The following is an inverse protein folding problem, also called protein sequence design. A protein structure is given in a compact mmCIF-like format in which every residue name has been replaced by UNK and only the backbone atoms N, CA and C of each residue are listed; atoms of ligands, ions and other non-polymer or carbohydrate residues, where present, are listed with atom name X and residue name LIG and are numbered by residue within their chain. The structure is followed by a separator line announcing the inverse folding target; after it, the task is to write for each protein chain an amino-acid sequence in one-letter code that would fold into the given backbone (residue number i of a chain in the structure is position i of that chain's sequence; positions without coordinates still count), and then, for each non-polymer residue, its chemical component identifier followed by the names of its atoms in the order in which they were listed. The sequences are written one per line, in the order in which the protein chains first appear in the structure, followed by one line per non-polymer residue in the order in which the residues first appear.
data_IF_406481800586
#
_entry.id   IF_406481800586
#
_cell.length_a   1.000
_cell.length_b   1.000
_cell.length_c   1.000
_cell.angle_alpha   90.00
_cell.angle_beta   90.00
_cell.angle_gamma   90.00
#
_symmetry.space_group_name_H-M   'P 1'
#
loop_
_entity.id
_entity.type
_entity.pdbx_description
1 polymer ?
#
# COMPACT_ATOMS: atom_id res chain seq x y z
N UNK A 1 -12.61 13.86 -8.45
CA UNK A 1 -12.01 14.22 -9.41
C UNK A 1 -11.27 13.30 -10.17
N UNK A 2 -11.22 13.34 -11.66
CA UNK A 2 -10.35 12.34 -12.00
C UNK A 2 -9.35 12.33 -13.25
N UNK A 3 -9.12 11.30 -13.66
CA UNK A 3 -8.21 11.23 -14.91
C UNK A 3 -8.61 11.08 -16.43
N UNK A 4 -8.08 11.49 -17.14
CA UNK A 4 -9.11 11.34 -18.28
C UNK A 4 -7.77 11.19 -19.33
N UNK A 5 -7.92 9.98 -20.13
CA UNK A 5 -7.08 9.25 -21.16
C UNK A 5 -7.13 10.30 -22.47
N UNK A 6 -6.39 10.19 -23.15
CA UNK A 6 -6.00 10.85 -24.45
C UNK A 6 -6.47 9.81 -25.38
N UNK A 7 -6.98 10.76 -26.20
CA UNK A 7 -8.15 9.59 -27.62
C UNK A 7 -7.05 8.60 -28.00
N UNK A 8 -7.98 7.43 -28.86
CA UNK A 8 -6.82 6.56 -29.33
C UNK A 8 -5.52 6.70 -29.94
N UNK A 9 -5.89 8.09 -30.78
CA UNK A 9 -4.79 8.25 -32.22
C UNK A 9 -3.61 8.58 -31.04
N UNK A 10 -3.21 9.08 -30.15
CA UNK A 10 -2.43 9.95 -29.43
C UNK A 10 -1.35 8.66 -29.32
N UNK A 11 -1.27 7.09 -29.51
CA UNK A 11 -0.15 6.06 -29.12
C UNK A 11 1.09 6.22 -30.32
N UNK A 12 0.54 7.15 -31.45
CA UNK A 12 1.34 6.76 -32.09
C UNK A 12 3.03 7.97 -32.14
N UNK A 13 2.65 8.50 -31.04
CA UNK A 13 3.74 9.75 -30.85
C UNK A 13 4.20 9.51 -29.48
N UNK A 14 3.88 8.74 -28.51
CA UNK A 14 4.41 8.94 -27.39
C UNK A 14 3.93 8.30 -26.19
N UNK A 15 2.49 7.18 -26.10
CA UNK A 15 1.87 6.19 -25.23
C UNK A 15 0.94 7.35 -24.84
N UNK A 16 -0.40 6.74 -23.74
CA UNK A 16 -1.46 7.27 -23.30
C UNK A 16 -0.82 8.54 -22.40
N UNK A 17 -1.44 9.59 -22.19
CA UNK A 17 -1.22 10.40 -21.22
C UNK A 17 -2.64 10.78 -20.85
N UNK A 18 -2.88 11.48 -19.25
CA UNK A 18 -3.61 11.86 -18.50
C UNK A 18 -3.56 12.78 -18.16
N UNK A 19 -4.81 13.51 -17.94
CA UNK A 19 -5.35 14.93 -17.75
C UNK A 19 -5.77 15.00 -16.62
N UNK A 20 -5.47 15.62 -15.77
CA UNK A 20 -6.87 16.38 -14.09
C UNK A 20 -8.29 16.42 -15.11
N UNK A 21 -9.01 16.58 -14.48
CA UNK A 21 -9.85 17.10 -14.78
C UNK A 21 -10.89 17.65 -13.27
N UNK A 22 -11.78 18.71 -13.05
CA UNK A 22 -12.36 18.85 -11.73
C UNK A 22 -11.62 19.06 -10.52
N UNK A 23 -10.18 18.82 -10.52
CA UNK A 23 -9.37 19.56 -9.68
C UNK A 23 -10.19 20.52 -8.59
N UNK A 24 -10.05 20.33 -7.29
CA UNK A 24 -10.29 21.24 -6.34
C UNK A 24 -9.71 21.90 -6.18
N UNK A 25 -9.82 23.17 -5.59
CA UNK A 25 -9.36 24.52 -5.61
C UNK A 25 -7.83 24.46 -4.84
N UNK A 26 -8.08 23.61 -3.86
CA UNK A 26 -6.67 23.28 -2.96
C UNK A 26 -5.47 22.66 -3.98
N UNK A 27 -5.63 21.66 -4.40
CA UNK A 27 -4.93 20.79 -5.14
C UNK A 27 -4.56 21.32 -6.28
N UNK A 28 -5.23 21.80 -6.99
CA UNK A 28 -5.12 23.21 -8.21
C UNK A 28 -4.24 24.24 -7.61
N UNK A 29 -4.00 25.05 -6.44
CA UNK A 29 -3.17 26.05 -6.15
C UNK A 29 -2.38 25.61 -5.50
N UNK A 30 -2.20 24.07 -4.86
CA UNK A 30 -0.53 23.69 -4.91
C UNK A 30 0.17 23.47 -6.13
N UNK A 31 -0.59 22.70 -7.22
CA UNK A 31 0.57 22.64 -8.19
C UNK A 31 0.58 23.83 -8.88
N UNK A 32 -0.25 24.97 -9.04
CA UNK A 32 -0.06 26.02 -9.83
C UNK A 32 1.13 26.86 -9.07
N UNK A 33 1.45 26.34 -7.88
CA UNK A 33 2.43 27.22 -7.23
C UNK A 33 3.46 26.73 -7.48
N UNK A 34 3.93 25.25 -6.92
CA UNK A 34 4.84 24.08 -7.27
C UNK A 34 5.34 23.74 -8.62
N UNK A 35 4.45 24.66 -9.73
CA UNK A 35 4.73 24.11 -11.02
C UNK A 35 4.69 22.63 -11.21
N UNK A 36 5.44 21.56 -10.89
CA UNK A 36 5.12 20.27 -10.61
C UNK A 36 4.92 19.49 -9.03
N UNK A 37 4.62 18.42 -8.94
CA UNK A 37 4.12 17.75 -7.48
C UNK A 37 4.65 16.40 -7.90
N UNK A 38 5.47 15.68 -7.35
CA UNK A 38 5.84 14.37 -7.02
C UNK A 38 4.42 13.78 -6.73
N UNK A 39 4.06 12.55 -6.93
CA UNK A 39 3.02 11.42 -7.06
C UNK A 39 3.35 10.45 -6.55
N UNK A 40 2.68 9.68 -5.44
CA UNK A 40 2.44 9.12 -4.61
C UNK A 40 1.58 7.47 -5.58
N UNK A 41 1.44 6.12 -5.57
CA UNK A 41 0.43 6.05 -5.84
C UNK A 41 -0.02 4.80 -5.09
N UNK A 42 -1.50 5.13 -4.36
CA UNK A 42 -2.28 4.18 -3.75
C UNK A 42 -2.60 3.13 -4.19
N UNK A 43 -2.11 1.72 -3.58
CA UNK A 43 -2.33 0.84 -4.14
C UNK A 43 -3.23 -0.11 -2.86
N UNK A 44 -3.83 -1.43 -3.95
CA UNK A 44 -4.76 -2.10 -2.70
C UNK A 44 -4.10 -2.36 -1.26
N UNK A 45 -2.75 -2.31 -0.89
CA UNK A 45 -1.90 -2.34 0.25
C UNK A 45 -1.58 -1.10 0.86
N UNK A 46 -1.08 -0.20 0.10
CA UNK A 46 -0.81 1.36 0.83
C UNK A 46 -0.22 1.84 -0.79
N UNK A 47 0.21 3.14 0.17
CA UNK A 47 1.00 3.91 -0.71
C UNK A 47 2.31 2.99 -1.01
N UNK A 48 2.80 3.64 -2.64
CA UNK A 48 3.93 3.46 -3.14
C UNK A 48 4.73 4.25 -3.70
N UNK A 49 6.09 4.48 -3.59
CA UNK A 49 6.68 6.00 -3.91
C UNK A 49 6.65 5.44 -5.68
N UNK A 50 6.32 6.66 -6.42
CA UNK A 50 6.27 6.21 -7.73
C UNK A 50 7.05 7.32 -8.66
N UNK A 51 7.55 7.32 -9.96
CA UNK A 51 8.46 8.45 -10.69
C UNK A 51 7.38 9.14 -11.66
N UNK A 52 6.00 8.92 -10.72
CA UNK A 52 5.14 10.28 -11.28
C UNK A 52 5.06 11.58 -11.21
N UNK A 53 5.22 12.57 -12.02
CA UNK A 53 4.87 13.97 -11.67
C UNK A 53 3.24 14.73 -12.47
N UNK A 54 2.88 15.38 -10.94
CA UNK A 54 1.43 16.00 -11.46
C UNK A 54 2.60 17.27 -12.06
N UNK A 55 1.68 17.70 -13.35
CA UNK A 55 2.08 18.66 -13.92
C UNK A 55 1.30 20.07 -14.03
N UNK A 56 1.76 21.37 -13.61
CA UNK A 56 0.67 22.43 -14.15
C UNK A 56 0.45 22.68 -15.52
N UNK A 57 -0.63 23.34 -16.02
CA UNK A 57 -0.87 23.95 -17.55
C UNK A 57 0.10 24.52 -18.09
N UNK A 58 0.77 25.20 -17.48
CA UNK A 58 1.99 26.12 -17.47
C UNK A 58 3.36 25.96 -16.97
N UNK A 59 4.15 24.51 -17.06
CA UNK A 59 4.98 23.94 -17.11
C UNK A 59 5.12 22.40 -18.02
N UNK A 60 6.55 22.42 -18.15
CA UNK A 60 6.30 20.70 -18.66
C UNK A 60 7.89 20.37 -18.55
N UNK A 61 8.05 19.36 -18.69
CA UNK A 61 9.40 18.56 -18.43
C UNK A 61 10.62 18.89 -19.50
N UNK A 62 11.56 19.15 -19.33
CA UNK A 62 12.38 19.26 -20.49
C UNK A 62 12.85 17.66 -20.67
N UNK A 63 13.70 17.74 -22.11
CA UNK A 63 14.26 15.92 -21.87
C UNK A 63 14.98 15.53 -21.23
N UNK A 64 15.54 16.25 -20.05
CA UNK A 64 16.08 15.86 -18.85
C UNK A 64 15.63 15.30 -18.04
N UNK A 65 14.01 15.64 -17.96
CA UNK A 65 13.35 15.66 -16.84
C UNK A 65 13.11 16.73 -15.82
N UNK A 66 14.12 18.24 -16.12
CA UNK A 66 13.55 19.28 -15.55
C UNK A 66 12.53 19.88 -15.56
N UNK A 67 11.73 20.47 -14.54
CA UNK A 67 10.54 21.45 -15.16
C UNK A 67 11.07 22.49 -15.35
N UNK A 68 10.17 23.33 -16.75
CA UNK A 68 10.39 24.49 -17.35
C UNK A 68 8.70 25.11 -17.28
N UNK A 69 9.13 26.16 -17.79
CA UNK A 69 7.89 26.65 -18.01
C UNK A 69 7.52 26.23 -19.43
N UNK A 70 6.17 26.66 -19.96
CA UNK A 70 5.21 26.18 -21.07
C UNK A 70 3.79 25.99 -20.78
N UNK A 71 3.23 26.54 -22.34
CA UNK A 71 2.02 26.66 -22.18
C UNK A 71 1.48 25.11 -22.59
N UNK A 72 1.00 23.88 -21.69
CA UNK A 72 0.27 22.70 -22.44
C UNK A 72 -0.92 22.64 -22.31
N UNK A 73 -1.49 23.52 -21.75
CA UNK A 73 -2.95 23.73 -21.49
C UNK A 73 -3.64 22.56 -20.68
N UNK A 74 -3.14 22.28 -20.28
CA UNK A 74 -3.78 20.64 -19.21
C UNK A 74 -3.31 20.38 -18.13
N UNK A 75 -3.60 20.22 -16.98
CA UNK A 75 -2.96 19.82 -15.44
C UNK A 75 -2.86 18.14 -15.81
N UNK A 76 -2.21 17.78 -15.74
CA UNK A 76 -1.41 15.97 -16.06
C UNK A 76 -0.79 15.32 -15.39
N UNK A 77 -0.41 13.94 -15.45
CA UNK A 77 -0.09 13.24 -14.98
C UNK A 77 0.96 12.83 -15.79
N UNK A 78 2.64 13.02 -16.00
CA UNK A 78 3.50 12.72 -17.07
C UNK A 78 4.24 11.65 -16.40
N UNK A 79 5.02 10.89 -16.53
CA UNK A 79 5.55 9.55 -16.57
C UNK A 79 7.00 10.30 -15.32
N UNK A 80 7.30 10.95 -15.85
CA UNK A 80 9.25 11.83 -15.55
C UNK A 80 9.83 10.47 -16.03
N UNK A 81 10.42 9.86 -15.18
CA UNK A 81 11.38 8.71 -14.93
C UNK A 81 10.77 7.22 -14.97
N UNK A 82 9.19 7.03 -14.71
CA UNK A 82 8.96 6.21 -14.91
C UNK A 82 8.42 5.50 -16.20
N UNK A 83 9.04 3.66 -16.59
CA UNK A 83 8.59 3.28 -17.49
C UNK A 83 7.34 2.97 -18.40
N UNK A 84 6.13 3.21 -17.74
CA UNK A 84 4.74 3.23 -17.61
C UNK A 84 4.42 4.23 -17.66
N UNK A 85 3.02 4.38 -18.21
CA UNK A 85 1.68 5.27 -17.77
C UNK A 85 0.84 5.15 -16.75
N UNK A 86 0.90 6.35 -15.73
CA UNK A 86 0.07 5.96 -14.60
C UNK A 86 -0.99 5.21 -14.60
N UNK A 87 -1.69 4.86 -15.58
CA UNK A 87 -3.22 4.08 -16.08
C UNK A 87 -2.53 2.33 -15.95
N UNK A 88 -1.20 3.21 -16.73
CA UNK A 88 -0.84 0.85 -16.32
C UNK A 88 -0.31 0.61 -15.01
N UNK A 89 0.26 1.82 -14.36
CA UNK A 89 0.86 1.54 -13.33
C UNK A 89 -0.40 1.05 -12.54
N UNK A 90 -1.67 1.55 -12.44
CA UNK A 90 -3.21 1.35 -11.65
C UNK A 90 -3.65 0.05 -12.36
N UNK A 91 -3.53 -0.50 -13.45
CA UNK A 91 -4.14 -1.83 -13.39
C UNK A 91 -2.90 -3.07 -13.10
N UNK A 92 -1.77 -2.75 -13.21
CA UNK A 92 -0.89 -3.62 -12.62
C UNK A 92 -1.48 -3.80 -10.83
N UNK A 93 -1.67 -2.45 -10.27
CA UNK A 93 -1.57 -2.71 -8.66
C UNK A 93 -2.53 -3.54 -8.39
N UNK A 94 -4.14 -2.80 -9.56
CA UNK A 94 -5.21 -3.10 -8.88
C UNK A 94 -6.23 -4.24 -9.64
N UNK A 95 -4.45 -5.16 -10.45
CA UNK A 95 -4.75 -6.58 -11.40
C UNK A 95 -6.50 -5.88 -11.97
N UNK A 96 -6.20 -4.77 -12.85
CA UNK A 96 -7.79 -4.42 -13.46
C UNK A 96 -7.26 -5.10 -15.33
N UNK A 97 -8.39 -5.56 -16.10
CA UNK A 97 -7.89 -6.39 -17.18
C UNK A 97 -7.26 -4.74 -18.34
N UNK A 98 -6.54 -5.46 -19.15
CA UNK A 98 -6.21 -4.49 -20.22
C UNK A 98 -7.17 -4.41 -21.02
N UNK A 99 -6.98 -2.75 -21.38
CA UNK A 99 -7.71 -1.78 -22.40
C UNK A 99 -7.67 -0.60 -21.45
N UNK A 100 -8.07 0.38 -22.85
CA UNK A 100 -8.14 1.66 -23.04
C UNK A 100 -8.87 2.46 -21.82
N UNK A 101 -8.11 3.39 -20.18
CA UNK A 101 -9.78 3.61 -20.19
C UNK A 101 -9.90 4.89 -20.67
N UNK A 102 -11.28 5.09 -20.56
CA UNK A 102 -11.84 6.27 -21.17
C UNK A 102 -11.24 7.43 -19.57
N UNK A 103 -11.52 7.06 -18.20
CA UNK A 103 -11.92 7.90 -16.74
C UNK A 103 -11.32 6.76 -15.68
N UNK A 104 -10.82 7.28 -14.95
CA UNK A 104 -10.18 6.95 -14.17
C UNK A 104 -10.66 7.96 -12.60
N UNK A 105 -11.70 7.97 -11.58
CA UNK A 105 -12.05 8.42 -10.81
C UNK A 105 -10.75 8.57 -9.79
N UNK A 106 -10.21 9.66 -9.20
CA UNK A 106 -9.27 9.36 -8.50
C UNK A 106 -9.76 10.80 -6.82
N UNK A 107 -9.40 10.04 -5.66
CA UNK A 107 -8.97 11.21 -4.59
C UNK A 107 -6.87 11.76 -4.82
N UNK A 108 -7.35 12.76 -3.97
CA UNK A 108 -5.75 13.47 -4.11
C UNK A 108 -5.78 13.85 -2.66
N UNK A 109 -4.76 13.17 -1.91
CA UNK A 109 -4.12 14.06 -0.46
C UNK A 109 -2.85 14.66 -0.60
N UNK A 110 -2.55 15.38 -0.15
CA UNK A 110 -1.26 16.29 0.03
C UNK A 110 -0.61 16.14 1.16
N UNK A 111 0.53 15.21 1.38
CA UNK A 111 1.13 15.44 2.51
C UNK A 111 2.90 15.23 1.94
N UNK A 112 3.30 16.20 2.74
CA UNK A 112 4.60 16.50 2.79
C UNK A 112 5.21 17.01 1.34
N UNK A 113 4.26 17.75 0.61
CA UNK A 113 4.35 18.48 -0.97
C UNK A 113 4.39 17.24 -1.66
N UNK A 114 3.60 16.17 -2.07
CA UNK A 114 3.07 14.90 -2.23
C UNK A 114 1.68 14.90 -2.45
N UNK A 115 1.62 14.33 -3.73
CA UNK A 115 0.03 14.11 -3.98
C UNK A 115 -0.10 12.57 -4.23
N UNK A 116 -0.55 12.25 -2.86
CA UNK A 116 -1.19 10.80 -2.73
C UNK A 116 -2.33 10.28 -3.66
N UNK A 117 -2.16 9.90 -4.94
CA UNK A 117 -3.31 9.63 -5.55
C UNK A 117 -3.22 8.75 -5.79
N UNK A 118 -5.07 7.56 -5.15
CA UNK A 118 -5.96 7.05 -4.59
C UNK A 118 -7.28 6.88 -5.75
N UNK A 119 -6.62 5.56 -6.81
CA UNK A 119 -7.90 5.61 -7.63
C UNK A 119 -9.23 4.84 -6.92
N UNK A 120 -9.87 5.85 -7.15
CA UNK A 120 -11.49 4.93 -6.47
C UNK A 120 -12.65 4.68 -7.37
N UNK A 121 -12.32 4.52 -8.96
CA UNK A 121 -13.29 4.09 -10.04
C UNK A 121 -12.61 4.34 -11.11
N UNK A 122 -13.36 3.48 -12.55
CA UNK A 122 -12.51 3.46 -13.43
C UNK A 122 -13.66 3.22 -14.76
N UNK A 123 -13.59 3.85 -15.71
CA UNK A 123 -14.23 3.44 -17.20
C UNK A 123 -13.75 2.90 -18.02
N UNK A 124 -13.65 2.27 -18.75
CA UNK A 124 -13.04 1.59 -20.19
C UNK A 124 -13.96 2.43 -21.39
N UNK A 125 -13.02 2.85 -22.21
CA UNK A 125 -13.58 3.54 -23.22
C UNK A 125 -14.68 2.33 -24.26
N UNK A 126 -14.71 1.18 -24.15
CA UNK A 126 -14.91 0.51 -24.74
C UNK A 126 -16.75 0.28 -23.86
N UNK A 127 -16.96 0.94 -22.65
CA UNK A 127 -17.77 0.55 -21.58
C UNK A 127 -18.70 1.12 -21.02
N UNK A 128 -20.11 1.26 -21.11
CA UNK A 128 -20.96 2.36 -20.62
C UNK A 128 -20.84 2.44 -19.15
N UNK A 129 -20.71 1.28 -18.13
CA UNK A 129 -20.71 1.53 -16.98
C UNK A 129 -19.04 2.12 -16.16
N UNK A 130 -19.03 2.92 -15.68
CA UNK A 130 -17.89 3.03 -14.12
C UNK A 130 -17.83 2.15 -13.31
N UNK A 131 -16.74 1.22 -12.86
CA UNK A 131 -16.85 0.39 -12.06
C UNK A 131 -15.97 1.51 -10.60
N UNK A 132 -16.23 0.98 -9.46
CA UNK A 132 -15.66 1.26 -8.44
C UNK A 132 -14.72 0.18 -7.78
N UNK A 133 -13.43 0.70 -7.87
CA UNK A 133 -12.26 0.41 -7.12
C UNK A 133 -12.88 0.13 -5.49
N UNK A 134 -12.19 -1.23 -4.65
CA UNK A 134 -11.90 -1.08 -3.63
C UNK A 134 -11.39 -0.37 -2.84
N UNK A 135 -11.32 0.14 -1.57
CA UNK A 135 -10.31 0.74 -0.74
C UNK A 135 -10.91 -0.19 0.79
N UNK A 136 -9.62 -0.47 1.02
CA UNK A 136 -9.64 -1.19 2.95
C UNK A 136 -8.77 0.24 3.25
N UNK A 137 -9.63 0.37 4.17
CA UNK A 137 -8.36 1.49 4.92
C UNK A 137 -7.74 1.17 6.17
N UNK A 138 -7.44 -0.44 6.08
CA UNK A 138 -6.35 -1.17 6.95
C UNK A 138 -6.03 -2.83 6.31
N UNK A 139 -5.71 -2.98 4.87
CA UNK A 139 -5.71 -3.80 3.82
C UNK A 139 -4.38 -4.86 4.52
N UNK A 140 -3.48 -4.54 5.63
CA UNK A 140 -2.83 -5.61 5.88
C UNK A 140 -3.09 -6.01 7.34
N UNK A 141 -3.99 -5.26 8.15
CA UNK A 141 -4.25 -5.18 9.72
C UNK A 141 -4.98 -7.10 9.75
N UNK A 142 -4.96 -8.07 11.10
CA UNK A 142 -4.57 -8.99 11.43
C UNK A 142 -5.21 -9.04 12.66
N UNK A 143 -6.55 -9.10 13.27
CA UNK A 143 -5.98 -8.57 14.62
C UNK A 143 -8.06 -9.08 15.29
N UNK A 144 -7.97 -9.10 16.40
CA UNK A 144 -9.35 -9.11 17.24
C UNK A 144 -10.67 -8.73 16.56
N UNK A 145 -9.83 -6.71 16.45
CA UNK A 145 -11.06 -5.72 16.13
C UNK A 145 -10.93 -5.56 14.44
N UNK A 146 -10.09 -6.36 13.86
CA UNK A 146 -10.11 -6.12 12.43
C UNK A 146 -9.55 -7.28 11.65
N UNK A 147 -10.67 -7.65 10.29
CA UNK A 147 -9.65 -8.72 9.91
C UNK A 147 -9.55 -7.90 8.42
N UNK A 148 -8.85 -7.71 7.89
CA UNK A 148 -8.77 -7.80 5.91
C UNK A 148 -9.40 -8.55 5.13
N UNK A 149 -10.03 -7.79 4.43
CA UNK A 149 -9.97 -9.08 3.47
C UNK A 149 -9.24 -9.23 2.45
N UNK A 150 -7.91 -8.70 1.97
CA UNK A 150 -6.98 -9.81 1.22
C UNK A 150 -6.22 -10.26 2.53
N UNK A 151 -6.12 -10.30 4.10
CA UNK A 151 -5.97 -11.05 4.97
C UNK A 151 -6.82 -13.05 4.64
N UNK A 152 -8.36 -12.42 4.83
CA UNK A 152 -9.23 -13.39 4.81
C UNK A 152 -8.99 -14.08 3.46
N UNK A 153 -9.26 -13.32 2.44
CA UNK A 153 -8.84 -14.31 0.87
C UNK A 153 -7.95 -15.05 0.97
N UNK A 154 -6.50 -14.21 1.03
CA UNK A 154 -5.36 -14.85 1.37
C UNK A 154 -5.53 -16.26 2.27
N UNK A 155 -5.61 -16.48 3.51
CA UNK A 155 -6.15 -17.70 4.38
C UNK A 155 -6.39 -18.53 3.27
N UNK A 156 -7.58 -18.12 2.86
CA UNK A 156 -8.65 -19.45 2.45
C UNK A 156 -7.96 -19.73 1.05
N UNK A 157 -7.09 -19.12 0.37
CA UNK A 157 -6.22 -19.31 -0.83
C UNK A 157 -4.89 -20.85 -0.51
N UNK A 158 -4.58 -19.92 0.61
CA UNK A 158 -3.27 -21.03 1.10
C UNK A 158 -3.92 -22.41 1.86
N UNK A 159 -4.95 -22.32 2.35
CA UNK A 159 -5.77 -23.27 2.86
C UNK A 159 -6.56 -24.69 1.82
N UNK A 160 -6.75 -23.83 0.69
CA UNK A 160 -7.18 -24.35 -0.18
C UNK A 160 -6.01 -25.28 -1.19
N UNK A 161 -5.15 -24.26 -1.34
CA UNK A 161 -3.80 -25.02 -2.54
C UNK A 161 -2.94 -25.83 -1.46
N UNK A 162 -2.54 -25.20 -0.48
CA UNK A 162 -1.21 -25.68 0.53
C UNK A 162 -1.89 -26.52 1.89
N UNK A 163 -2.85 -27.01 1.65
CA UNK A 163 -3.66 -27.39 3.34
C UNK A 163 -2.72 -27.69 4.38
N UNK A 164 -1.59 -28.83 4.29
CA UNK A 164 -0.83 -28.89 5.04
C UNK A 164 0.18 -28.18 5.56
N UNK A 165 0.58 -27.14 4.89
CA UNK A 165 1.41 -25.80 5.04
C UNK A 165 0.90 -24.92 5.71
N UNK A 166 -0.38 -24.91 5.48
CA UNK A 166 -1.58 -23.74 6.13
C UNK A 166 -1.22 -24.35 7.66
N UNK A 167 -1.95 -25.43 7.89
CA UNK A 167 -1.64 -25.58 9.55
C UNK A 167 -0.47 -26.15 9.72
N UNK A 168 0.23 -26.40 8.89
CA UNK A 168 1.40 -26.02 10.01
C UNK A 168 2.34 -24.65 10.56
N UNK A 169 1.74 -24.02 9.18
CA UNK A 169 1.71 -22.57 9.41
C UNK A 169 1.26 -21.84 10.65
N UNK A 170 -0.03 -22.18 11.24
CA UNK A 170 -0.85 -21.11 12.02
C UNK A 170 -0.31 -22.37 13.54
N UNK A 171 -0.41 -23.21 13.48
CA UNK A 171 -0.03 -24.16 14.69
C UNK A 171 1.00 -23.58 15.15
N UNK A 172 2.15 -23.23 13.93
CA UNK A 172 3.68 -22.86 14.55
C UNK A 172 3.35 -21.16 15.37
N UNK A 173 2.66 -20.34 14.78
CA UNK A 173 2.48 -19.50 14.88
C UNK A 173 1.64 -19.41 16.42
N UNK A 174 0.91 -20.51 16.85
CA UNK A 174 0.54 -20.49 17.94
C UNK A 174 1.20 -20.63 18.92
N UNK A 175 1.79 -21.58 18.49
CA UNK A 175 3.09 -22.32 19.66
C UNK A 175 4.08 -21.19 19.74
N UNK A 176 4.41 -20.08 18.88
CA UNK A 176 5.27 -18.77 18.65
C UNK A 176 4.46 -18.05 19.66
N UNK A 177 2.87 -17.31 19.53
CA UNK A 177 1.91 -16.48 20.13
C UNK A 177 1.98 -16.83 21.88
N UNK A 178 2.17 -18.67 21.93
CA UNK A 178 1.82 -18.57 23.17
C UNK A 178 2.79 -19.05 24.48
N UNK A 179 4.02 -18.79 23.45
CA UNK A 179 5.48 -19.01 24.17
C UNK A 179 5.51 -17.39 24.81
N UNK A 180 4.76 -16.22 24.15
CA UNK A 180 5.17 -15.21 24.44
C UNK A 180 3.82 -14.53 25.24
N UNK A 181 2.86 -15.40 25.39
CA UNK A 181 1.51 -14.76 26.29
C UNK A 181 2.29 -15.42 27.98
N UNK A 182 1.82 -13.97 28.77
CA UNK A 182 1.84 -13.36 30.11
C UNK A 182 2.24 -14.80 31.02
N UNK A 183 1.47 -15.68 31.09
CA UNK A 183 1.16 -17.30 31.28
C UNK A 183 1.76 -17.95 31.01
N UNK A 184 2.89 -18.04 30.20
CA UNK A 184 4.07 -19.21 29.64
C UNK A 184 4.68 -19.74 30.47
N UNK A 185 5.03 -19.00 31.48
CA UNK A 185 5.98 -19.88 32.31
C UNK A 185 7.58 -19.66 32.14
N UNK A 186 7.42 -19.34 30.52
CA UNK A 186 8.87 -18.86 29.99
C UNK A 186 9.88 -17.15 30.56
N UNK A 187 10.39 -17.09 31.20
CA UNK A 187 11.01 -16.24 32.03
C UNK A 187 11.91 -15.43 30.69
N UNK A 188 12.34 -14.52 30.88
CA UNK A 188 12.99 -13.40 29.47
C UNK A 188 13.09 -14.06 28.09
N UNK A 189 11.72 -14.60 27.49
CA UNK A 189 11.24 -14.61 25.83
C UNK A 189 11.97 -12.73 25.76
N UNK A 190 11.93 -12.64 24.56
CA UNK A 190 12.84 -11.34 23.82
C UNK A 190 11.74 -11.28 22.97
N UNK A 191 11.87 -9.68 22.70
CA UNK A 191 10.87 -9.13 21.27
C UNK A 191 11.16 -9.81 20.37
N UNK A 192 12.30 -10.02 19.73
CA UNK A 192 12.93 -10.02 18.62
C UNK A 192 12.53 -11.77 18.46
N UNK A 193 12.68 -12.86 19.04
CA UNK A 193 12.31 -14.19 19.43
C UNK A 193 10.65 -14.22 18.11
N UNK A 194 9.95 -13.17 18.19
CA UNK A 194 8.81 -13.53 17.16
C UNK A 194 8.95 -13.09 15.88
N UNK A 195 10.20 -12.99 15.82
CA UNK A 195 10.52 -13.14 13.83
C UNK A 195 11.01 -15.12 13.58
N UNK A 196 10.63 -15.79 15.02
CA UNK A 196 10.52 -16.69 14.31
C UNK A 196 9.29 -17.30 13.42
N UNK A 197 8.51 -16.47 13.55
CA UNK A 197 7.45 -16.37 13.11
C UNK A 197 7.97 -15.92 11.29
N UNK A 198 8.87 -15.60 11.12
CA UNK A 198 9.10 -15.56 9.64
C UNK A 198 8.47 -17.07 9.22
N UNK A 199 8.68 -18.44 9.03
CA UNK A 199 8.59 -18.98 8.07
C UNK A 199 7.50 -19.46 7.79
N UNK A 200 6.79 -19.32 8.93
CA UNK A 200 5.19 -20.02 9.03
C UNK A 200 4.40 -18.66 8.03
N UNK A 201 4.51 -17.10 8.57
CA UNK A 201 4.59 -16.15 8.03
C UNK A 201 4.78 -15.83 6.70
N UNK A 202 5.49 -16.36 5.78
CA UNK A 202 5.93 -16.58 4.42
C UNK A 202 4.91 -17.56 4.05
N UNK A 203 4.82 -18.14 4.02
CA UNK A 203 3.71 -19.43 3.76
C UNK A 203 2.17 -18.82 3.18
N UNK A 204 1.90 -17.97 4.46
CA UNK A 204 0.86 -16.60 4.44
C UNK A 204 0.99 -15.82 3.83
N UNK A 205 1.84 -15.50 2.56
CA UNK A 205 2.39 -14.14 1.86
C UNK A 205 2.90 -13.00 2.65
N UNK A 206 3.84 -13.23 3.84
CA UNK A 206 4.36 -12.13 4.28
C UNK A 206 6.14 -12.93 4.91
N UNK A 207 6.44 -12.25 3.65
CA UNK A 207 7.99 -12.57 4.38
C UNK A 207 9.02 -11.28 4.98
N UNK A 208 9.38 -11.84 6.48
CA UNK A 208 9.95 -10.70 6.91
C UNK A 208 11.30 -10.79 7.36
N UNK A 209 11.89 -9.50 6.63
CA UNK A 209 13.44 -9.16 6.70
C UNK A 209 14.21 -9.86 8.42
N UNK A 210 15.87 -9.04 7.63
CA UNK A 210 16.67 -9.08 9.03
C UNK A 210 16.28 -8.33 10.25
N UNK A 211 16.01 -8.69 11.48
CA UNK A 211 15.94 -8.10 12.62
C UNK A 211 16.99 -6.88 12.28
N UNK A 212 16.91 -5.52 12.58
CA UNK A 212 18.20 -4.32 12.50
C UNK A 212 18.60 -3.52 13.47
N UNK A 213 17.80 -3.86 14.38
CA UNK A 213 17.34 -2.75 15.81
C UNK A 213 17.96 -1.50 15.88
N UNK A 214 17.54 -0.58 14.61
CA UNK A 214 17.79 0.67 14.10
C UNK A 214 16.87 1.04 13.21
N UNK A 215 15.70 1.99 13.43
CA UNK A 215 14.95 2.31 12.15
C UNK A 215 13.72 1.61 13.01
N UNK A 216 13.09 1.01 12.14
CA UNK A 216 11.96 0.06 11.61
C UNK A 216 12.60 -1.56 12.54
N UNK A 217 11.99 -2.15 13.00
CA UNK A 217 12.40 -3.33 13.42
C UNK A 217 13.14 -4.70 12.50
N UNK A 218 12.01 -4.46 11.56
CA UNK A 218 12.30 -4.84 10.03
C UNK A 218 11.47 -4.25 8.94
N UNK A 219 12.47 -5.07 7.44
CA UNK A 219 11.20 -4.85 6.49
C UNK A 219 10.58 -6.03 5.83
N UNK A 220 9.71 -5.80 5.77
CA UNK A 220 8.88 -7.25 5.20
C UNK A 220 8.21 -6.67 3.28
N UNK A 221 8.31 -7.78 2.63
CA UNK A 221 7.46 -7.82 1.88
C UNK A 221 6.29 -9.21 1.71
N UNK A 222 4.80 -8.10 1.35
CA UNK A 222 3.55 -8.90 1.40
C UNK A 222 3.62 -9.12 0.48
N UNK A 223 2.91 -10.33 0.00
CA UNK A 223 2.59 -11.04 -1.54
C UNK A 223 0.96 -11.93 -1.50
N UNK A 224 0.04 -11.05 -0.98
CA UNK A 224 -1.53 -11.54 -0.75
C UNK A 224 -2.26 -11.84 -2.24
N UNK A 225 -3.03 -12.83 -2.43
CA UNK A 225 -3.01 -13.66 -4.02
C UNK A 225 -2.46 -13.57 -5.31
N UNK A 226 -3.44 -12.75 -6.19
CA UNK A 226 -2.37 -12.86 -7.36
C UNK A 226 -2.03 -11.00 -7.44
N UNK A 227 -1.95 -10.52 -6.20
CA UNK A 227 -1.26 -9.13 -6.25
C UNK A 227 0.19 -8.93 -6.10
N UNK A 228 0.57 -7.59 -6.56
CA UNK A 228 2.02 -7.70 -6.68
C UNK A 228 2.54 -6.76 -5.38
N UNK A 229 4.51 -7.64 -4.84
CA UNK A 229 4.69 -8.18 -3.55
C UNK A 229 4.91 -6.43 -3.24
N UNK A 230 3.92 -6.12 -2.13
CA UNK A 230 4.56 -4.80 -1.53
C UNK A 230 5.72 -4.64 -0.52
N UNK A 231 6.59 -4.00 -0.40
CA UNK A 231 7.46 -3.76 1.19
C UNK A 231 7.03 -2.66 1.33
N UNK A 232 7.16 -3.19 3.00
CA UNK A 232 6.54 -2.37 3.75
C UNK A 232 7.37 -2.46 5.29
N UNK A 233 7.87 -1.32 6.24
CA UNK A 233 8.21 -1.56 7.62
C UNK A 233 7.39 -2.31 8.37
N UNK A 234 8.06 -2.84 9.10
CA UNK A 234 7.40 -4.17 10.20
C UNK A 234 7.92 -3.84 11.99
N UNK A 235 7.29 -2.75 12.43
CA UNK A 235 7.89 -3.00 14.10
C UNK A 235 7.10 -4.55 14.63
N UNK A 236 8.46 -5.38 15.57
CA UNK A 236 7.89 -6.15 16.46
C UNK A 236 7.70 -6.10 17.60
N UNK A 237 6.54 -6.20 18.63
CA UNK A 237 6.53 -5.71 19.45
C UNK A 237 5.31 -6.72 20.15
N UNK A 238 5.39 -6.94 21.76
CA UNK A 238 4.97 -7.94 22.65
C UNK A 238 3.49 -7.54 22.78
N UNK A 239 3.79 -6.07 23.18
CA UNK A 239 2.15 -5.54 22.75
C UNK A 239 2.48 -4.38 21.70
N UNK A 240 1.34 -4.13 21.42
CA UNK A 240 0.84 -3.30 20.07
C UNK A 240 1.33 -1.89 20.76
N UNK A 241 0.80 -1.31 21.81
CA UNK A 241 1.45 0.13 22.83
C UNK A 241 2.17 0.50 22.67
N UNK A 242 3.51 0.11 22.55
CA UNK A 242 4.63 0.00 22.77
C UNK A 242 5.44 1.52 21.57
N UNK A 243 4.37 0.75 20.95
CA UNK A 243 4.81 1.50 19.05
C UNK A 243 4.56 3.37 19.10
N UNK A 244 3.95 3.67 20.49
CA UNK A 244 3.78 5.33 20.77
C UNK A 244 5.05 6.07 20.84
N UNK A 245 6.08 5.25 20.54
CA UNK A 245 7.60 6.02 21.33
C UNK A 245 8.14 5.98 19.43
N UNK A 246 8.03 5.28 19.10
CA UNK A 246 8.83 4.90 17.54
C UNK A 246 7.80 5.93 16.56
N UNK A 247 6.42 6.39 16.77
CA UNK A 247 5.64 7.19 15.90
C UNK A 247 5.90 8.41 15.83
N UNK A 248 6.95 9.30 17.03
CA UNK A 248 7.59 10.04 17.11
C UNK A 248 8.46 10.26 16.58
N UNK A 249 9.47 9.09 16.20
CA UNK A 249 10.66 9.33 15.39
C UNK A 249 10.92 8.84 14.29
N UNK A 250 9.85 8.82 13.35
CA UNK A 250 9.98 8.45 12.04
C UNK A 250 9.44 9.32 11.40
N UNK A 251 10.10 10.32 10.12
CA UNK A 251 9.82 10.84 9.41
C UNK A 251 8.49 10.55 8.68
N UNK A 252 7.50 11.67 8.55
CA UNK A 252 6.03 11.27 7.63
C UNK A 252 6.51 10.92 6.19
N UNK A 253 7.38 10.60 5.68
CA UNK A 253 7.93 10.37 4.21
C UNK A 253 8.22 8.55 4.77
N UNK A 254 8.58 7.89 5.81
CA UNK A 254 8.55 6.91 5.78
C UNK A 254 7.55 6.27 6.57
N UNK A 255 6.43 7.25 6.37
CA UNK A 255 5.24 6.65 6.73
C UNK A 255 3.79 6.42 5.89
N UNK A 256 3.95 5.74 4.53
CA UNK A 256 3.50 5.88 3.46
C UNK A 256 2.65 4.85 3.99
N UNK A 257 3.10 3.50 4.77
CA UNK A 257 2.53 2.48 5.69
C UNK A 257 3.56 2.17 6.24
N UNK A 258 3.19 1.34 7.71
CA UNK A 258 3.67 0.64 8.60
C UNK A 258 2.93 -1.00 8.92
N UNK A 259 3.43 -1.51 9.32
CA UNK A 259 2.76 -3.14 10.56
C UNK A 259 3.40 -2.87 11.61
N UNK A 260 2.58 -3.30 12.47
CA UNK A 260 3.09 -3.72 13.75
C UNK A 260 2.71 -5.01 13.78
N UNK A 261 4.01 -5.98 13.76
CA UNK A 261 3.60 -7.18 14.48
C UNK A 261 3.73 -7.79 15.99
N UNK A 262 2.47 -8.25 16.47
CA UNK A 262 2.44 -8.49 17.80
C UNK A 262 1.64 -9.25 18.30
N UNK A 263 1.95 -10.11 19.51
CA UNK A 263 1.35 -10.73 20.41
C UNK A 263 -0.15 -10.16 21.14
N UNK A 264 -0.23 -9.23 21.71
CA UNK A 264 -1.28 -8.36 22.06
C UNK A 264 -1.38 -7.19 21.30
N UNK A 265 -2.57 -7.09 20.68
CA UNK A 265 -3.25 -5.66 20.25
C UNK A 265 -3.89 -5.10 21.38
N UNK A 266 -3.49 -3.73 21.85
CA UNK A 266 -3.72 -3.35 23.27
C UNK A 266 -3.55 -1.52 22.43
N UNK A 267 -3.10 -1.21 21.59
CA UNK A 267 -3.30 0.28 21.13
C UNK A 267 -4.52 0.51 20.58
N UNK A 268 -5.16 1.46 21.18
CA UNK A 268 -6.65 2.07 21.18
C UNK A 268 -7.15 2.91 19.97
N UNK A 269 -5.86 3.96 19.51
CA UNK A 269 -5.85 4.98 18.11
C UNK A 269 -4.99 4.33 17.24
N UNK A 270 -5.00 3.63 16.66
CA UNK A 270 -4.24 2.83 15.26
C UNK A 270 -4.27 3.98 14.34
N UNK A 271 -3.25 4.76 13.97
CA UNK A 271 -3.08 5.57 13.05
C UNK A 271 -3.20 5.29 11.47
N UNK A 272 -3.95 6.11 10.73
CA UNK A 272 -4.78 5.36 9.07
C UNK A 272 -3.50 4.65 8.31
N UNK A 273 -2.18 4.67 8.91
CA UNK A 273 -1.46 4.16 7.78
C UNK A 273 -0.63 3.20 8.97
N UNK A 274 -0.93 2.78 9.61
CA UNK A 274 -0.52 1.99 10.54
C UNK A 274 -1.26 0.41 10.52
N UNK A 275 -0.58 -0.40 10.06
CA UNK A 275 -1.73 -2.31 10.12
C UNK A 275 -1.28 -2.77 11.54
N UNK A 276 -1.72 -3.85 12.37
CA UNK A 276 -1.58 -4.46 13.18
C UNK A 276 -2.24 -5.78 12.96
N UNK A 277 -0.50 -6.84 13.15
CA UNK A 277 -1.10 -8.11 12.57
C UNK A 277 -0.66 -8.43 13.94
N UNK A 278 -2.04 -9.22 14.96
CA UNK A 278 -1.38 -10.10 15.84
C UNK A 278 -1.67 -11.31 15.77
N UNK A 279 -0.55 -11.84 16.36
CA UNK A 279 -0.36 -13.41 15.82
C UNK A 279 -0.96 -14.28 16.70
N UNK A 280 -1.94 -13.92 17.95
CA UNK A 280 -3.02 -14.68 19.02
C UNK A 280 -4.17 -14.52 17.81
N UNK A 281 -4.59 -13.53 16.90
CA UNK A 281 -5.53 -13.76 16.24
C UNK A 281 -5.26 -15.02 15.35
N UNK A 282 -4.37 -15.09 14.71
CA UNK A 282 -3.88 -16.16 13.34
C UNK A 282 -4.54 -17.81 14.12
N UNK A 283 -3.98 -18.13 15.26
CA UNK A 283 -4.85 -18.84 16.21
C UNK A 283 -6.30 -19.57 16.12
N UNK A 284 -6.95 -18.23 15.94
CA UNK A 284 -8.72 -18.46 16.17
C UNK A 284 -9.25 -18.81 14.55
N UNK A 285 -8.19 -19.21 13.40
CA UNK A 285 -8.59 -19.66 11.88
C UNK A 285 -8.57 -21.12 12.40
N UNK A 286 -7.40 -21.60 12.96
CA UNK A 286 -7.79 -22.98 13.37
C UNK A 286 -9.11 -23.71 13.46
N UNK A 287 -9.81 -23.32 14.00
CA UNK A 287 -11.18 -23.73 14.53
C UNK A 287 -12.34 -23.28 13.72
N UNK A 288 -12.50 -22.54 12.36
CA UNK A 288 -13.28 -22.18 11.41
C UNK A 288 -13.34 -22.87 10.11
#
# INVERSE_FOLDING_TARGET
MHLQQTKRGSRATGGPQYYFHNLTKQIRRHLRAEKAVPVALVTPYGATPSSFLAISVDAKLDPNGKVVEGRVGHDRIQQARAGESIGEAIRFWYKLRSGDFERIDVEIDEIDDKFYLTPVGYKYAERSKTQVIQRPEFPLSFNERLQSELWRRQLDRVKRRLPEMWRWSIQEICRIADAHAHESGFRHVKEEDLLRASGPLKVLGVELGPYVGKGFDCQAEFRFLDYEPYGVPVEIKKSSSGFKYQQSKYSPEELSRAVILCVRHDLQNVPRNVDVIQLATLCSVLGG
#
